data_IF_269371268657
#
_entry.id   IF_269371268657
#
_cell.length_a   1.000
_cell.length_b   1.000
_cell.length_c   1.000
_cell.angle_alpha   90.00
_cell.angle_beta   90.00
_cell.angle_gamma   90.00
#
_symmetry.space_group_name_H-M   'P 1'
#
loop_
_entity.id
_entity.type
_entity.pdbx_description
1 polymer ?
#
# COMPACT_ATOMS: atom_id res chain seq x y z
N UNK A 1 -19.81 -3.61 -13.55
CA UNK A 1 -18.63 -3.40 -12.89
C UNK A 1 -17.26 -4.44 -13.59
N UNK A 2 -16.87 -4.02 -14.38
CA UNK A 2 -15.46 -4.53 -15.07
C UNK A 2 -14.72 -4.62 -14.66
N UNK A 3 -14.46 -5.91 -13.92
CA UNK A 3 -12.66 -6.45 -12.94
C UNK A 3 -11.61 -5.97 -14.31
N UNK A 4 -10.81 -5.12 -12.41
CA UNK A 4 -9.89 -4.73 -13.24
C UNK A 4 -8.66 -5.90 -13.83
N UNK A 5 -9.05 -7.10 -13.21
CA UNK A 5 -7.72 -8.59 -13.50
C UNK A 5 -8.29 -9.04 -13.72
N UNK A 6 -8.22 -10.60 -14.66
CA UNK A 6 -9.36 -11.64 -15.08
C UNK A 6 -9.13 -12.82 -14.00
N UNK A 7 -10.32 -13.10 -13.81
CA UNK A 7 -10.59 -13.81 -12.28
C UNK A 7 -9.00 -15.29 -12.28
N UNK A 8 -8.95 -15.51 -13.71
CA UNK A 8 -8.04 -16.15 -14.10
C UNK A 8 -6.83 -16.27 -13.44
N UNK A 9 -6.23 -15.08 -13.08
CA UNK A 9 -4.76 -14.94 -12.99
C UNK A 9 -4.53 -14.64 -11.22
N UNK A 10 -6.01 -14.42 -10.93
CA UNK A 10 -6.27 -14.36 -9.15
C UNK A 10 -4.94 -15.35 -8.74
N UNK A 11 -5.36 -16.29 -8.35
CA UNK A 11 -4.80 -17.34 -7.32
C UNK A 11 -2.91 -17.32 -7.37
N UNK A 12 -2.52 -17.39 -9.10
CA UNK A 12 -1.08 -16.94 -9.33
C UNK A 12 -0.53 -15.82 -9.06
N UNK A 13 -1.07 -14.59 -9.59
CA UNK A 13 -0.23 -13.56 -9.12
C UNK A 13 -1.05 -13.15 -7.25
N UNK A 14 -1.63 -13.47 -6.67
CA UNK A 14 -1.57 -13.80 -5.32
C UNK A 14 -0.80 -14.64 -4.23
N UNK A 15 -0.31 -16.05 -5.06
CA UNK A 15 0.49 -16.55 -4.36
C UNK A 15 2.35 -15.89 -4.35
N UNK A 16 1.91 -15.06 -6.07
CA UNK A 16 3.75 -14.30 -6.22
C UNK A 16 3.55 -13.07 -5.25
N UNK A 17 2.63 -12.16 -4.73
CA UNK A 17 2.78 -10.76 -4.64
C UNK A 17 2.94 -11.03 -2.44
N UNK A 18 1.96 -12.50 -2.65
CA UNK A 18 2.30 -12.42 -1.20
C UNK A 18 3.31 -12.87 -0.47
N UNK A 19 3.59 -13.96 -1.99
CA UNK A 19 5.07 -14.93 -1.01
C UNK A 19 6.13 -13.80 -1.59
N UNK A 20 6.29 -12.98 -2.14
CA UNK A 20 7.39 -11.86 -2.14
C UNK A 20 7.32 -11.21 -0.78
N UNK A 21 6.30 -11.07 -0.71
CA UNK A 21 5.89 -10.12 0.79
C UNK A 21 6.79 -10.73 1.94
N UNK A 22 6.28 -12.19 2.02
CA UNK A 22 6.20 -12.95 3.05
C UNK A 22 8.06 -13.31 2.89
N UNK A 23 8.94 -13.20 1.62
CA UNK A 23 9.91 -14.16 1.94
C UNK A 23 10.75 -12.36 2.01
N UNK A 24 10.52 -11.53 1.67
CA UNK A 24 11.30 -10.41 2.39
C UNK A 24 11.50 -10.27 4.16
N UNK A 25 10.90 -11.09 4.20
CA UNK A 25 11.25 -11.65 5.70
C UNK A 25 10.48 -10.54 6.66
N UNK A 26 9.31 -10.27 6.67
CA UNK A 26 8.66 -8.51 7.24
C UNK A 26 9.65 -7.77 7.86
N UNK A 27 10.37 -7.38 6.97
CA UNK A 27 11.46 -6.73 7.07
C UNK A 27 12.88 -6.42 7.78
N UNK A 28 13.96 -6.57 7.74
CA UNK A 28 15.25 -6.28 8.32
C UNK A 28 15.06 -5.33 9.37
N UNK A 29 15.15 -5.33 10.38
CA UNK A 29 15.47 -4.35 11.56
C UNK A 29 14.67 -3.33 11.23
N UNK A 30 13.10 -2.46 11.52
CA UNK A 30 12.99 -1.16 11.36
C UNK A 30 14.08 0.03 11.70
N UNK A 31 14.99 -0.74 13.11
CA UNK A 31 16.18 -0.05 12.85
C UNK A 31 17.62 0.54 11.72
N UNK A 32 17.18 -0.23 10.77
CA UNK A 32 18.44 0.23 9.76
C UNK A 32 16.98 0.49 8.41
N UNK A 33 16.48 0.48 8.21
CA UNK A 33 15.70 1.09 7.01
C UNK A 33 15.35 2.15 7.23
N UNK A 34 15.65 3.31 5.89
CA UNK A 34 15.28 4.51 5.95
C UNK A 34 13.62 4.52 5.98
N UNK A 35 12.78 5.86 6.36
CA UNK A 35 11.14 5.64 6.13
C UNK A 35 10.97 6.07 4.78
N UNK A 36 12.16 6.36 3.83
CA UNK A 36 11.89 6.43 2.61
C UNK A 36 12.00 4.98 1.43
N UNK A 37 12.93 4.41 2.08
CA UNK A 37 13.18 2.69 1.52
C UNK A 37 11.78 2.30 1.43
N UNK A 38 11.08 2.37 3.33
CA UNK A 38 9.89 1.20 3.32
C UNK A 38 8.58 1.55 3.47
N UNK A 39 8.58 3.54 2.58
CA UNK A 39 7.44 3.59 2.04
C UNK A 39 7.46 3.70 1.20
N UNK A 40 8.60 3.20 -0.39
CA UNK A 40 8.39 3.05 -1.82
C UNK A 40 8.28 1.47 -1.66
N UNK A 41 8.77 0.90 -0.57
CA UNK A 41 8.45 -0.82 -1.05
C UNK A 41 7.00 -0.97 -0.69
N UNK A 42 6.31 -0.35 0.18
CA UNK A 42 4.93 -0.72 0.75
C UNK A 42 4.30 0.17 0.07
N UNK A 43 4.49 1.00 -0.88
CA UNK A 43 3.66 1.38 -1.87
C UNK A 43 3.74 0.59 -3.62
N UNK A 44 4.97 -0.25 -3.80
CA UNK A 44 4.73 -1.28 -4.59
C UNK A 44 4.09 -2.06 -4.61
N UNK A 45 4.02 -2.39 -3.33
CA UNK A 45 3.10 -4.39 -3.26
C UNK A 45 1.90 -3.20 -3.15
N UNK A 46 1.62 -2.27 -2.47
CA UNK A 46 0.15 -1.96 -2.09
C UNK A 46 -0.45 -1.67 -3.85
N UNK A 47 0.25 -0.95 -4.25
CA UNK A 47 0.10 -0.61 -6.35
C UNK A 47 -0.32 -2.19 -6.52
N UNK A 48 0.67 -3.33 -6.80
CA UNK A 48 0.31 -4.72 -7.17
C UNK A 48 -1.25 -4.99 -6.06
N UNK A 49 -1.83 -5.03 -5.27
CA UNK A 49 -1.99 -5.73 -4.39
C UNK A 49 -3.80 -4.99 -5.15
N UNK A 50 -3.67 -3.11 -5.40
CA UNK A 50 -4.36 -2.39 -6.02
C UNK A 50 -5.24 -3.08 -7.48
N UNK A 51 -4.10 -3.31 -7.90
CA UNK A 51 -4.04 -3.58 -9.64
C UNK A 51 -4.70 -5.24 -9.69
N UNK A 52 -4.39 -5.91 -8.73
CA UNK A 52 -4.68 -7.42 -8.17
C UNK A 52 -6.20 -7.26 -8.59
N UNK A 53 -6.97 -6.13 -7.31
CA UNK A 53 -8.23 -6.22 -7.08
C UNK A 53 -8.54 -7.68 -7.37
N UNK A 54 -8.45 -8.05 -5.90
CA UNK A 54 -8.93 -9.58 -5.48
C UNK A 54 -10.44 -9.77 -4.99
N UNK A 55 -11.06 -8.93 -4.69
CA UNK A 55 -12.54 -8.63 -4.30
C UNK A 55 -13.11 -8.08 -4.52
N UNK A 56 -14.70 -8.69 -5.00
CA UNK A 56 -15.63 -8.09 -5.61
C UNK A 56 -15.61 -6.78 -4.93
N UNK A 57 -15.62 -6.36 -3.73
CA UNK A 57 -16.00 -4.98 -3.73
C UNK A 57 -14.88 -4.56 -2.47
N UNK A 58 -15.23 -3.80 -2.10
CA UNK A 58 -13.95 -2.99 -0.53
C UNK A 58 -12.79 -2.96 -0.59
N UNK A 59 -12.14 -3.49 -2.09
CA UNK A 59 -10.65 -3.48 -2.41
C UNK A 59 -9.61 -2.52 -1.87
N UNK A 60 -10.24 -0.91 -1.86
CA UNK A 60 -9.36 -0.22 -1.39
C UNK A 60 -9.45 -0.06 0.12
N UNK A 61 -10.61 -0.37 0.82
CA UNK A 61 -10.64 -0.92 2.26
C UNK A 61 -9.51 -1.68 2.90
N UNK A 62 -9.64 -2.54 2.34
CA UNK A 62 -8.95 -3.97 2.94
C UNK A 62 -7.43 -4.21 2.67
N UNK A 63 -7.03 -3.77 1.48
CA UNK A 63 -5.70 -3.28 1.14
C UNK A 63 -4.61 -2.22 2.20
N UNK A 64 -5.72 -1.04 1.91
CA UNK A 64 -5.30 0.13 3.12
C UNK A 64 -4.77 -0.91 4.64
N UNK A 65 -6.12 -1.00 5.05
CA UNK A 65 -6.21 -2.07 6.37
C UNK A 65 -4.58 -3.20 6.25
N UNK A 66 -4.59 -4.17 5.70
CA UNK A 66 -3.40 -4.86 5.00
C UNK A 66 -2.07 -4.24 5.18
N UNK A 67 -1.96 -3.27 4.44
CA UNK A 67 -0.60 -2.26 4.55
C UNK A 67 -0.40 -1.63 5.98
N UNK A 68 -1.67 -0.94 6.59
CA UNK A 68 -1.58 -0.13 8.01
C UNK A 68 -0.86 -1.29 9.32
N UNK A 69 -1.75 -3.06 8.96
CA UNK A 69 -1.16 -3.82 9.86
C UNK A 69 0.76 -4.07 9.71
N UNK A 70 1.18 -3.97 7.97
CA UNK A 70 2.51 -3.88 7.96
C UNK A 70 3.27 -2.69 8.78
N UNK A 71 2.68 -1.42 8.37
CA UNK A 71 3.18 -1.03 9.18
C UNK A 71 3.64 -0.88 10.44
N UNK A 72 2.61 -1.02 11.09
CA UNK A 72 2.20 -1.52 12.81
C UNK A 72 3.27 -2.30 12.70
N UNK A 73 3.67 -3.42 12.39
CA UNK A 73 4.76 -4.37 12.47
C UNK A 73 6.03 -4.04 12.49
N UNK A 74 6.45 -3.06 11.88
CA UNK A 74 7.31 -2.10 11.71
C UNK A 74 7.83 -1.05 12.49
N UNK A 75 6.77 -0.99 13.89
CA UNK A 75 6.83 -0.10 14.79
C UNK A 75 6.61 1.62 13.87
N UNK A 76 5.31 1.59 13.19
CA UNK A 76 4.79 2.61 12.65
C UNK A 76 2.91 2.57 13.14
N UNK A 77 2.77 4.13 13.54
CA UNK A 77 1.42 4.00 13.60
C UNK A 77 0.40 3.46 11.96
N UNK A 78 -0.86 3.02 12.21
CA UNK A 78 -1.04 3.01 11.00
C UNK A 78 -1.55 4.24 10.03
N UNK A 79 -1.23 3.86 8.74
CA UNK A 79 -0.82 4.73 7.35
C UNK A 79 -2.57 6.00 7.55
N UNK A 80 -1.48 7.58 7.92
CA UNK A 80 -2.08 8.54 7.54
C UNK A 80 -2.52 8.75 6.30
N UNK A 81 -4.01 8.59 6.17
CA UNK A 81 -4.34 8.36 4.20
C UNK A 81 -5.40 10.35 4.36
N UNK A 82 -5.67 10.82 5.71
CA UNK A 82 -6.69 11.76 5.33
C UNK A 82 -6.45 12.78 4.90
N UNK A 83 -4.96 13.39 4.49
CA UNK A 83 -5.05 14.27 3.40
C UNK A 83 -5.64 13.68 1.91
N UNK A 84 -4.83 12.25 2.08
CA UNK A 84 -4.64 11.74 0.34
C UNK A 84 -6.32 10.95 0.17
N UNK A 85 -7.59 11.23 1.01
CA UNK A 85 -8.66 10.99 0.99
C UNK A 85 -9.30 12.01 0.89
N UNK A 86 -8.76 13.13 0.89
CA UNK A 86 -9.32 14.50 0.78
C UNK A 86 -10.15 14.40 -0.80
N UNK A 87 -11.38 15.10 -0.86
CA UNK A 87 -11.98 15.01 -2.43
C UNK A 87 -11.15 16.19 -2.41
N UNK A 88 -10.96 15.96 -3.80
CA UNK A 88 -10.61 16.79 -5.13
C UNK A 88 -12.09 17.45 -6.14
N UNK A 89 -12.24 18.35 -6.36
CA UNK A 89 -13.01 17.99 -7.81
C UNK A 89 -12.79 17.92 -9.05
N UNK A 90 -11.80 17.62 -9.49
CA UNK A 90 -11.40 17.10 -10.61
C UNK A 90 -11.10 15.61 -10.64
N UNK A 91 -10.47 15.11 -9.44
CA UNK A 91 -10.03 13.57 -9.51
C UNK A 91 -10.36 12.72 -8.96
N UNK A 92 -11.43 12.96 -8.05
CA UNK A 92 -11.77 12.68 -6.69
C UNK A 92 -11.33 12.58 -5.60
N UNK A 93 -10.20 11.89 -5.47
CA UNK A 93 -8.81 11.93 -4.63
C UNK A 93 -7.30 11.72 -4.69
N UNK A 94 -6.29 12.28 -4.17
CA UNK A 94 -5.00 11.97 -4.33
C UNK A 94 -4.61 10.08 -4.60
N UNK A 95 -5.44 9.64 -3.56
CA UNK A 95 -5.08 8.48 -3.52
C UNK A 95 -5.92 7.36 -4.63
N UNK A 96 -6.96 8.06 -4.92
CA UNK A 96 -7.64 7.36 -6.45
C UNK A 96 -6.76 7.83 -7.43
N UNK A 97 -6.32 8.54 -7.42
CA UNK A 97 -5.30 9.05 -8.95
C UNK A 97 -4.24 8.51 -8.47
N UNK A 98 -3.09 8.36 -7.31
CA UNK A 98 -2.01 7.60 -7.24
C UNK A 98 -2.31 5.91 -7.92
N UNK A 99 -3.38 5.04 -7.49
CA UNK A 99 -4.33 4.18 -7.54
C UNK A 99 -4.32 3.95 -9.13
N UNK A 100 -4.85 5.09 -10.09
CA UNK A 100 -4.77 5.17 -11.53
C UNK A 100 -3.75 4.75 -11.93
N UNK A 101 -2.40 5.70 -10.92
CA UNK A 101 -1.58 5.38 -11.87
C UNK A 101 -0.85 4.25 -11.88
N UNK A 102 -0.34 3.69 -10.63
CA UNK A 102 -0.10 1.82 -10.57
C UNK A 102 -0.92 1.17 -11.35
N UNK A 103 -2.18 1.14 -11.80
CA UNK A 103 -2.72 0.95 -12.59
C UNK A 103 -2.31 0.30 -14.17
N UNK A 104 -2.18 1.59 -14.53
CA UNK A 104 -2.25 2.35 -15.89
C UNK A 104 -0.62 2.52 -16.48
N UNK A 105 0.34 2.45 -15.49
CA UNK A 105 1.48 3.21 -15.52
C UNK A 105 2.38 2.35 -15.07
N UNK A 106 1.92 1.42 -13.74
CA UNK A 106 3.31 0.83 -12.90
C UNK A 106 4.00 1.50 -12.31
N UNK A 107 3.40 3.20 -12.19
CA UNK A 107 3.71 4.31 -11.78
C UNK A 107 3.39 4.37 -10.24
N UNK A 108 4.52 4.16 -9.43
CA UNK A 108 4.09 4.04 -7.44
C UNK A 108 4.65 5.65 -7.13
N UNK A 109 5.30 6.46 -7.96
CA UNK A 109 6.14 7.49 -7.13
C UNK A 109 5.01 8.09 -6.14
N UNK A 110 3.69 8.40 -7.00
CA UNK A 110 2.83 9.37 -6.03
C UNK A 110 2.11 8.08 -4.99
N UNK A 111 1.83 6.91 -5.10
CA UNK A 111 1.36 6.43 -3.93
C UNK A 111 2.62 6.01 -3.19
N UNK A 112 3.95 6.31 -3.24
CA UNK A 112 5.08 6.17 -2.04
C UNK A 112 5.20 7.64 -1.18
N UNK A 113 5.00 8.68 -2.38
CA UNK A 113 4.76 10.27 -1.59
C UNK A 113 3.86 9.98 -0.47
N UNK A 114 2.70 9.40 -1.14
CA UNK A 114 1.40 9.44 0.00
C UNK A 114 1.51 8.44 1.39
N UNK A 115 2.19 7.27 1.29
CA UNK A 115 2.73 6.54 2.10
C UNK A 115 3.42 7.25 3.67
N UNK A 116 4.71 7.57 2.23
CA UNK A 116 5.53 8.25 2.82
C UNK A 116 5.27 9.25 4.49
N UNK A 117 4.42 10.71 3.55
CA UNK A 117 4.03 11.21 3.83
C UNK A 117 2.69 10.81 5.72
N UNK A 118 2.36 9.75 5.21
CA UNK A 118 1.60 8.81 6.18
C UNK A 118 1.88 8.01 7.52
N UNK A 119 3.38 7.92 7.49
CA UNK A 119 3.94 7.17 7.93
C UNK A 119 4.84 8.05 9.82
N UNK A 120 4.27 7.91 10.30
CA UNK A 120 4.35 8.12 11.95
C UNK A 120 5.29 6.71 12.84
N UNK A 121 6.66 6.62 13.38
CA UNK A 121 6.84 6.08 13.79
C UNK A 121 5.85 6.17 15.57
N UNK A 122 5.86 4.89 16.33
CA UNK A 122 4.93 4.80 17.17
C UNK A 122 6.18 5.86 18.07
N UNK A 123 5.41 6.34 18.82
CA UNK A 123 5.96 6.99 20.17
C UNK A 123 6.06 6.11 21.49
N UNK A 124 7.67 5.57 21.64
CA UNK A 124 7.93 4.65 22.24
C UNK A 124 7.32 5.52 23.70
N UNK A 125 6.78 4.38 24.78
CA UNK A 125 6.65 3.97 25.98
C UNK A 125 8.14 4.24 26.39
N UNK A 126 8.61 5.36 27.05
CA UNK A 126 9.59 4.67 27.29
C UNK A 126 10.06 3.61 28.50
N UNK A 127 10.52 2.49 27.98
CA UNK A 127 10.91 1.72 29.28
C UNK A 127 11.78 1.41 29.99
#
# INVERSE_FOLDING_TARGET
MRSISRAAYLPGESRRIFGQVAQAGFWVEAATTSPEVFAERLAIYQGEVIALHPFYELNGRITRLFFDLLAIQQGYAPIDYSQALQDDAEVGNNYIRASIECVQRAGHRMLTQLVLAGLTPLKGEAV
#
